data_IF_799798280786
#
_entry.id   IF_799798280786
#
_cell.length_a   1.000
_cell.length_b   1.000
_cell.length_c   1.000
_cell.angle_alpha   90.00
_cell.angle_beta   90.00
_cell.angle_gamma   90.00
#
_symmetry.space_group_name_H-M   'P 1'
#
loop_
_entity.id
_entity.type
_entity.pdbx_description
1 polymer ?
#
# COMPACT_ATOMS: atom_id res chain seq x y z
N UNK A 1 -28.10 -56.60 13.29
CA UNK A 1 -29.09 -55.32 13.31
C UNK A 1 -27.64 -54.94 12.85
N UNK A 2 -27.97 -53.92 11.50
CA UNK A 2 -26.67 -53.33 10.93
C UNK A 2 -27.32 -51.60 11.15
N UNK A 3 -27.00 -50.92 11.62
CA UNK A 3 -27.40 -49.35 10.98
C UNK A 3 -26.11 -48.36 11.06
N UNK A 4 -26.15 -47.53 9.75
CA UNK A 4 -25.18 -46.92 9.06
C UNK A 4 -26.30 -46.14 8.07
N UNK A 5 -25.76 -44.71 7.78
CA UNK A 5 -25.36 -43.71 8.76
C UNK A 5 -26.16 -42.27 8.68
N UNK A 6 -25.57 -41.43 9.72
CA UNK A 6 -25.05 -40.12 8.60
C UNK A 6 -26.73 -39.13 8.60
N UNK A 7 -27.01 -37.93 9.09
CA UNK A 7 -27.46 -36.95 8.55
C UNK A 7 -27.65 -35.76 10.05
N UNK A 8 -26.06 -34.84 10.36
CA UNK A 8 -26.60 -33.65 10.89
C UNK A 8 -26.25 -32.56 9.95
N UNK A 9 -27.59 -31.53 10.42
CA UNK A 9 -27.48 -30.50 9.10
C UNK A 9 -26.36 -29.29 10.16
N UNK A 10 -25.58 -29.02 9.36
CA UNK A 10 -24.60 -27.65 9.50
C UNK A 10 -25.15 -26.56 9.42
N UNK A 11 -25.79 -25.96 10.38
CA UNK A 11 -26.21 -24.32 9.79
C UNK A 11 -24.86 -23.25 9.72
N UNK A 12 -23.35 -23.54 8.95
CA UNK A 12 -22.10 -22.74 8.46
C UNK A 12 -22.71 -22.10 7.13
N UNK A 13 -23.40 -21.15 7.38
CA UNK A 13 -23.17 -19.98 6.37
C UNK A 13 -23.19 -18.48 7.22
N UNK A 14 -21.62 -18.58 7.90
CA UNK A 14 -20.96 -17.44 7.46
C UNK A 14 -20.44 -17.02 6.53
N UNK A 15 -21.43 -15.92 6.06
CA UNK A 15 -20.77 -15.30 4.46
C UNK A 15 -19.84 -14.63 5.26
N UNK A 16 -18.73 -14.75 5.04
CA UNK A 16 -17.88 -14.43 4.16
C UNK A 16 -17.98 -13.72 2.99
N UNK A 17 -18.33 -12.76 2.93
CA UNK A 17 -18.40 -11.50 2.17
C UNK A 17 -16.83 -11.12 2.07
N UNK A 18 -15.83 -11.75 1.51
CA UNK A 18 -14.09 -10.75 0.66
C UNK A 18 -14.51 -9.57 1.06
N UNK A 19 -14.00 -9.25 1.95
CA UNK A 19 -13.99 -7.13 1.78
C UNK A 19 -13.71 -6.76 0.52
N UNK A 20 -14.20 -6.40 -0.17
CA UNK A 20 -14.15 -5.02 -1.17
C UNK A 20 -13.26 -3.84 -0.50
N UNK A 21 -11.97 -4.44 -0.87
CA UNK A 21 -10.74 -2.90 -0.12
C UNK A 21 -11.24 -2.10 -0.24
N UNK A 22 -11.82 -1.17 0.76
CA UNK A 22 -12.19 0.14 0.51
C UNK A 22 -10.76 1.11 -0.04
N UNK A 23 -10.67 2.00 -0.43
CA UNK A 23 -9.20 2.38 -1.40
C UNK A 23 -8.88 3.05 0.00
N UNK A 24 -9.61 3.81 0.58
CA UNK A 24 -9.43 4.48 2.19
C UNK A 24 -8.65 4.02 3.13
N UNK A 25 -9.25 2.60 2.95
CA UNK A 25 -8.57 1.40 4.02
C UNK A 25 -7.12 1.21 3.70
N UNK A 26 -6.95 1.14 2.29
CA UNK A 26 -5.79 0.95 1.23
C UNK A 26 -4.75 2.55 1.96
N UNK A 27 -5.14 3.25 1.75
CA UNK A 27 -4.11 4.53 1.78
C UNK A 27 -3.74 4.42 3.70
N UNK A 28 -5.07 4.52 4.60
CA UNK A 28 -4.55 4.47 5.63
C UNK A 28 -3.32 3.52 5.96
N UNK A 29 -3.69 2.41 5.80
CA UNK A 29 -2.72 1.16 5.82
C UNK A 29 -1.18 1.34 5.23
N UNK A 30 -1.40 2.22 4.13
CA UNK A 30 0.07 2.61 3.18
C UNK A 30 0.41 3.33 3.80
N UNK A 31 0.13 4.75 4.61
CA UNK A 31 0.41 5.66 5.01
C UNK A 31 0.98 5.61 6.67
N UNK A 32 0.64 4.35 7.29
CA UNK A 32 0.89 3.68 8.73
C UNK A 32 2.45 3.02 8.02
N UNK A 33 2.23 1.97 7.36
CA UNK A 33 3.59 1.85 7.17
C UNK A 33 4.94 2.28 6.13
N UNK A 34 4.36 3.73 5.82
CA UNK A 34 5.54 3.92 5.26
C UNK A 34 6.02 5.26 6.25
N UNK A 35 4.94 6.01 7.41
CA UNK A 35 5.55 5.94 9.23
C UNK A 35 6.55 5.44 9.62
N UNK A 36 6.12 3.80 9.57
CA UNK A 36 6.84 3.33 10.83
C UNK A 36 7.92 2.94 9.68
N UNK A 37 7.97 2.70 8.97
CA UNK A 37 9.57 2.65 7.94
C UNK A 37 10.25 4.63 8.46
N UNK A 38 9.62 5.16 8.42
CA UNK A 38 10.21 6.44 8.32
C UNK A 38 10.44 6.55 9.77
N UNK A 39 10.04 5.77 10.96
CA UNK A 39 10.50 5.33 12.46
C UNK A 39 11.84 4.66 12.23
N UNK A 40 11.97 3.87 12.23
CA UNK A 40 12.96 2.41 12.21
C UNK A 40 13.28 1.90 11.19
N UNK A 41 13.47 2.68 9.86
CA UNK A 41 14.68 2.12 8.32
C UNK A 41 14.43 1.10 8.71
N UNK A 42 13.47 -0.09 8.92
CA UNK A 42 13.72 -0.69 8.50
C UNK A 42 12.85 -1.52 6.85
N UNK A 43 14.07 -2.21 5.35
CA UNK A 43 13.70 -2.36 4.44
C UNK A 43 12.61 -3.60 4.68
N UNK A 44 13.13 -5.06 5.05
CA UNK A 44 12.77 -5.97 4.79
C UNK A 44 11.45 -5.92 5.28
N UNK A 45 11.15 -5.05 6.58
CA UNK A 45 10.16 -5.07 7.45
C UNK A 45 8.87 -4.20 6.30
N UNK A 46 9.18 -3.06 6.03
CA UNK A 46 8.53 -2.67 4.81
C UNK A 46 7.87 -3.18 3.38
N UNK A 47 9.11 -4.18 3.21
CA UNK A 47 8.87 -4.75 1.86
C UNK A 47 7.51 -5.62 2.44
N UNK A 48 7.70 -6.35 3.57
CA UNK A 48 6.58 -7.42 3.60
C UNK A 48 5.29 -6.67 3.86
N UNK A 49 5.10 -5.70 4.60
CA UNK A 49 4.25 -4.86 5.01
C UNK A 49 3.04 -4.45 3.37
N UNK A 50 4.55 -3.98 2.65
CA UNK A 50 3.88 -4.28 0.93
C UNK A 50 3.26 -4.98 0.29
N UNK A 51 3.98 -6.30 0.39
CA UNK A 51 3.27 -7.49 -0.02
C UNK A 51 2.10 -8.22 0.48
N UNK A 52 1.57 -7.35 2.06
CA UNK A 52 0.57 -8.26 2.46
C UNK A 52 -0.54 -7.15 2.09
N UNK A 53 -0.45 -5.81 1.38
CA UNK A 53 -1.57 -5.04 0.67
C UNK A 53 -2.05 -6.00 0.20
N UNK A 54 -1.26 -6.93 -0.66
CA UNK A 54 -2.44 -8.13 -2.06
C UNK A 54 -3.27 -7.41 -3.02
N UNK A 55 -2.37 -6.08 -3.08
CA UNK A 55 -2.91 -5.31 -4.40
C UNK A 55 -2.42 -4.65 -5.05
N UNK A 56 -1.52 -5.39 -6.11
CA UNK A 56 -0.74 -4.56 -7.23
C UNK A 56 -1.06 -3.37 -7.55
N UNK A 57 -1.81 -3.67 -8.16
CA UNK A 57 -3.06 -2.29 -8.45
C UNK A 57 -2.91 -1.19 -8.26
N UNK A 58 -2.64 -0.92 -6.73
CA UNK A 58 -2.62 0.04 -5.95
C UNK A 58 -1.02 -0.05 -5.83
N UNK A 59 -0.09 -0.12 -5.95
CA UNK A 59 1.30 0.38 -5.83
C UNK A 59 1.53 1.21 -6.51
N UNK A 60 1.54 2.21 -7.51
CA UNK A 60 1.76 3.36 -8.04
C UNK A 60 1.25 4.10 -6.72
N UNK A 61 -0.21 3.68 -6.07
CA UNK A 61 -0.54 5.06 -4.98
C UNK A 61 0.43 4.42 -3.72
N UNK A 62 1.32 3.70 -3.35
CA UNK A 62 2.05 3.48 -2.21
C UNK A 62 3.16 4.34 -2.66
N UNK A 63 3.56 4.20 -3.94
CA UNK A 63 4.78 4.81 -4.33
C UNK A 63 4.86 6.54 -4.35
N UNK A 64 3.37 7.32 -4.92
CA UNK A 64 2.56 8.59 -4.65
C UNK A 64 3.24 9.00 -3.11
N UNK A 65 2.08 8.20 -2.12
CA UNK A 65 2.42 8.08 -0.68
C UNK A 65 3.36 8.38 0.08
N UNK A 66 4.32 7.96 -0.88
CA UNK A 66 5.91 7.37 -0.23
C UNK A 66 6.80 8.68 -0.35
N UNK A 67 6.56 9.05 -1.74
CA UNK A 67 7.03 10.75 -1.88
C UNK A 67 6.68 11.92 -1.44
N UNK A 68 5.14 12.02 -1.30
CA UNK A 68 4.15 13.07 -0.37
C UNK A 68 4.84 13.04 1.54
N UNK A 69 4.70 11.56 1.85
CA UNK A 69 5.24 11.78 3.23
C UNK A 69 6.65 12.25 3.46
N UNK A 70 7.74 11.72 2.48
CA UNK A 70 9.01 12.11 2.30
C UNK A 70 9.18 13.49 2.31
N UNK A 71 8.52 14.15 1.48
CA UNK A 71 8.61 15.77 1.18
C UNK A 71 7.69 16.76 2.07
N UNK A 72 6.91 15.97 2.51
CA UNK A 72 5.52 16.99 3.54
C UNK A 72 6.49 16.96 4.76
N UNK A 73 7.30 15.59 4.97
CA UNK A 73 8.51 15.30 6.41
C UNK A 73 9.44 16.48 6.30
N UNK A 74 9.71 16.99 5.08
CA UNK A 74 11.32 17.51 4.80
C UNK A 74 12.37 16.54 4.30
N UNK A 75 13.19 17.39 3.84
CA UNK A 75 14.39 16.67 2.87
C UNK A 75 15.58 15.79 3.63
N UNK A 76 15.28 15.36 4.86
CA UNK A 76 16.08 14.48 5.04
C UNK A 76 15.36 13.17 5.01
N UNK A 77 14.23 13.31 4.72
CA UNK A 77 13.44 11.93 4.47
C UNK A 77 13.06 11.35 3.45
N UNK A 78 14.04 12.18 2.08
CA UNK A 78 14.24 11.92 0.63
C UNK A 78 15.13 10.68 0.23
N UNK A 79 15.67 10.75 1.17
CA UNK A 79 16.80 9.26 0.97
C UNK A 79 16.73 8.39 1.74
N UNK A 80 16.27 8.74 2.42
CA UNK A 80 14.68 7.14 2.81
C UNK A 80 14.04 6.58 1.82
N UNK A 81 12.96 7.66 1.48
CA UNK A 81 12.29 7.51 0.33
C UNK A 81 12.83 6.28 -0.17
N UNK A 82 13.65 7.42 -1.37
CA UNK A 82 14.19 6.80 -2.44
C UNK A 82 15.15 5.14 -2.11
N UNK A 83 15.64 5.42 -1.02
CA UNK A 83 16.21 3.54 -1.08
C UNK A 83 15.26 2.73 -0.95
N UNK A 84 14.26 2.92 0.08
CA UNK A 84 12.76 2.63 0.01
C UNK A 84 12.35 1.86 -1.55
N UNK A 85 12.37 2.35 -2.31
CA UNK A 85 11.48 2.34 -4.00
C UNK A 85 12.61 1.69 -4.20
N UNK A 86 13.67 2.02 -4.65
CA UNK A 86 14.97 1.31 -4.78
C UNK A 86 15.04 -0.16 -4.26
N UNK A 87 14.67 -0.25 -3.49
CA UNK A 87 14.80 -1.21 -2.80
C UNK A 87 13.93 -2.93 -2.88
N UNK A 88 12.17 -1.80 -3.52
CA UNK A 88 11.01 -2.74 -3.24
C UNK A 88 11.20 -2.55 -5.20
N UNK A 89 11.72 -2.02 -5.76
CA UNK A 89 12.55 -2.15 -7.23
C UNK A 89 13.33 -3.51 -7.30
N UNK A 90 14.45 -3.40 -6.70
CA UNK A 90 15.30 -4.80 -6.59
C UNK A 90 14.55 -5.97 -6.46
N UNK A 91 13.57 -5.54 -5.28
CA UNK A 91 13.00 -7.19 -5.05
C UNK A 91 11.70 -7.46 -5.69
N UNK A 92 11.62 -6.68 -7.19
CA UNK A 92 10.86 -6.96 -8.03
C UNK A 92 9.12 -6.99 -7.83
N UNK A 93 8.75 -6.12 -6.56
CA UNK A 93 7.37 -5.63 -5.80
C UNK A 93 7.27 -4.51 -6.81
N UNK A 94 7.73 -3.56 -6.93
CA UNK A 94 7.29 -2.66 -8.02
C UNK A 94 7.99 -2.87 -9.36
N UNK A 95 7.95 -2.64 -10.47
CA UNK A 95 8.01 -1.97 -11.87
C UNK A 95 8.33 -0.62 -12.19
N UNK A 96 9.34 -0.75 -13.41
CA UNK A 96 9.21 0.52 -13.36
C UNK A 96 7.84 1.20 -13.85
N UNK A 97 7.03 0.48 -14.27
CA UNK A 97 5.82 1.23 -14.79
C UNK A 97 4.79 1.72 -13.41
N UNK A 98 4.53 1.13 -11.97
CA UNK A 98 4.37 1.73 -11.10
C UNK A 98 5.12 2.74 -10.49
N UNK A 99 6.75 2.87 -10.54
CA UNK A 99 7.34 3.97 -9.98
C UNK A 99 6.77 4.77 -11.27
N UNK A 100 7.01 4.78 -12.14
CA UNK A 100 6.56 6.25 -13.11
C UNK A 100 5.34 6.71 -13.13
N UNK A 101 4.34 5.81 -13.02
CA UNK A 101 2.79 5.99 -12.66
C UNK A 101 2.97 6.81 -11.18
N UNK A 102 3.26 6.23 -10.03
CA UNK A 102 3.12 6.86 -8.85
C UNK A 102 4.05 8.17 -9.30
N UNK A 103 4.95 8.46 -9.57
CA UNK A 103 5.56 9.94 -9.78
C UNK A 103 4.53 10.87 -10.81
N UNK A 104 3.58 10.41 -11.25
CA UNK A 104 2.83 11.07 -12.21
C UNK A 104 1.49 11.54 -11.31
N UNK A 105 0.95 10.30 -10.55
CA UNK A 105 0.21 10.50 -9.50
C UNK A 105 0.31 12.11 -8.63
N UNK A 106 2.01 11.92 -8.29
CA UNK A 106 2.21 12.83 -7.66
C UNK A 106 2.26 13.95 -7.94
N UNK A 107 3.20 14.16 -8.94
CA UNK A 107 2.98 15.64 -10.12
C UNK A 107 1.53 16.31 -10.17
N UNK A 108 0.46 15.09 -10.67
CA UNK A 108 -1.22 15.43 -10.70
C UNK A 108 -1.80 15.83 -9.85
N UNK A 109 -1.29 15.68 -8.53
CA UNK A 109 -2.12 15.81 -6.68
C UNK A 109 -1.39 17.75 -6.19
N UNK A 110 -0.25 17.91 -6.67
CA UNK A 110 0.50 18.82 -6.71
C UNK A 110 0.15 19.98 -7.80
N UNK A 111 0.05 19.84 -8.60
CA UNK A 111 -0.36 20.47 -9.61
C UNK A 111 -1.89 20.82 -9.33
N UNK A 112 -3.14 20.31 -8.89
CA UNK A 112 -4.25 20.30 -7.84
C UNK A 112 -4.10 21.37 -7.04
N UNK A 113 -2.89 21.24 -5.87
CA UNK A 113 -2.77 22.17 -4.91
C UNK A 113 -2.63 23.24 -5.28
N UNK A 114 -1.66 23.03 -6.30
CA UNK A 114 -1.13 24.73 -6.84
C UNK A 114 -2.03 25.71 -7.20
N UNK A 115 -2.98 24.92 -7.72
CA UNK A 115 -4.26 26.04 -8.55
C UNK A 115 -4.93 26.42 -7.36
N UNK A 116 -5.14 25.61 -6.40
CA UNK A 116 -6.24 26.00 -5.33
C UNK A 116 -5.28 27.46 -4.65
N UNK A 117 -4.40 26.94 -4.57
CA UNK A 117 -3.47 28.45 -3.93
C UNK A 117 -3.26 29.21 -4.02
N UNK A 118 -3.10 29.61 -6.02
CA UNK A 118 -3.07 30.54 -6.67
C UNK A 118 -3.93 31.40 -6.79
N UNK A 119 -5.20 30.68 -5.84
CA UNK A 119 -6.50 31.81 -6.41
C UNK A 119 -7.16 32.47 -5.01
#
# INVERSE_FOLDING_TARGET
MPSAPVTSPTPSQKTTAAPKSNPNELRKKTISLLEEYFHIRMLDEALECVKELQRPEYYPEVVKEAINLALDKGSNFVDPAVKLLEFLYSKKVFTPQDLATGCLLYGSMVDEIAIDLCQ
#
